data_IF_758215413066
#
_entry.id   IF_758215413066
#
_cell.length_a   1.000
_cell.length_b   1.000
_cell.length_c   1.000
_cell.angle_alpha   90.00
_cell.angle_beta   90.00
_cell.angle_gamma   90.00
#
_symmetry.space_group_name_H-M   'P 1'
#
loop_
_entity.id
_entity.type
_entity.pdbx_description
1 polymer ?
#
# COMPACT_ATOMS: atom_id res chain seq x y z
N UNK A 1 46.75 -27.71 41.49
CA UNK A 1 47.25 -27.56 40.22
C UNK A 1 45.61 -28.42 39.68
N UNK A 2 44.85 -27.95 38.68
CA UNK A 2 43.75 -28.81 38.14
C UNK A 2 42.56 -28.90 38.49
N UNK A 3 41.52 -28.30 38.02
CA UNK A 3 41.16 -27.98 36.48
C UNK A 3 40.20 -27.37 36.58
N UNK A 4 40.07 -26.53 35.43
CA UNK A 4 39.26 -25.79 34.69
C UNK A 4 37.78 -26.44 34.31
N UNK A 5 36.56 -26.53 34.44
CA UNK A 5 35.68 -26.74 34.39
C UNK A 5 34.56 -25.63 32.95
N UNK A 6 35.15 -25.68 32.21
CA UNK A 6 34.55 -25.15 30.69
C UNK A 6 33.08 -25.28 30.64
N UNK A 7 32.22 -24.77 31.30
CA UNK A 7 30.41 -24.77 31.30
C UNK A 7 30.67 -23.74 29.66
N UNK A 8 31.00 -24.77 28.85
CA UNK A 8 30.34 -24.73 27.31
C UNK A 8 28.67 -24.95 27.35
N UNK A 9 27.70 -24.07 27.71
CA UNK A 9 26.50 -23.97 27.69
C UNK A 9 26.00 -23.90 26.00
N UNK A 10 25.66 -24.72 25.48
CA UNK A 10 24.78 -24.80 23.82
C UNK A 10 24.29 -23.24 24.05
N UNK A 11 24.91 -21.58 23.02
CA UNK A 11 24.32 -20.62 22.75
C UNK A 11 23.15 -21.71 21.56
N UNK A 12 22.11 -21.57 22.28
CA UNK A 12 21.25 -21.81 21.22
C UNK A 12 21.63 -20.31 20.16
N UNK A 13 21.78 -20.77 19.22
CA UNK A 13 21.61 -20.48 17.54
C UNK A 13 20.58 -20.49 17.50
N UNK A 14 19.62 -19.42 17.79
CA UNK A 14 18.72 -19.25 17.45
C UNK A 14 18.72 -18.71 16.18
N UNK A 15 18.93 -19.76 14.98
CA UNK A 15 18.83 -19.30 13.68
C UNK A 15 17.25 -19.42 13.58
N UNK A 16 16.94 -17.57 13.81
CA UNK A 16 15.60 -17.28 13.55
C UNK A 16 16.17 -17.17 11.71
N UNK A 17 15.42 -17.81 11.55
CA UNK A 17 14.85 -18.48 9.98
C UNK A 17 13.85 -17.32 10.09
N UNK A 18 13.91 -16.14 9.83
CA UNK A 18 13.69 -14.91 9.40
C UNK A 18 12.71 -15.55 8.68
N UNK A 19 10.92 -15.65 8.85
CA UNK A 19 9.91 -15.98 7.60
C UNK A 19 10.58 -15.25 6.41
N UNK A 20 10.45 -15.74 5.42
CA UNK A 20 10.14 -15.02 4.26
C UNK A 20 9.61 -14.31 4.54
N UNK A 21 9.18 -13.55 3.81
CA UNK A 21 7.59 -12.92 3.65
C UNK A 21 6.96 -13.31 2.51
N UNK A 22 5.96 -13.71 2.58
CA UNK A 22 4.52 -14.67 1.52
C UNK A 22 4.02 -13.71 1.34
N UNK A 23 3.34 -14.28 0.05
CA UNK A 23 1.97 -13.69 -0.98
C UNK A 23 0.85 -13.27 -0.11
N UNK A 24 0.62 -14.06 1.49
CA UNK A 24 -0.06 -13.81 1.99
C UNK A 24 0.27 -12.78 3.18
N UNK A 25 1.56 -12.21 2.88
CA UNK A 25 1.79 -11.06 4.14
C UNK A 25 1.41 -9.27 3.06
N UNK A 26 1.53 -9.49 1.91
CA UNK A 26 1.74 -8.71 0.65
C UNK A 26 0.24 -8.29 0.60
N UNK A 27 -1.12 -9.55 0.59
CA UNK A 27 -2.44 -9.24 1.05
C UNK A 27 -2.62 -8.98 2.29
N UNK A 28 -2.13 -8.91 2.98
CA UNK A 28 -2.46 -8.72 4.96
C UNK A 28 -2.18 -6.87 3.85
N UNK A 29 -1.14 -6.71 3.94
CA UNK A 29 -1.01 -5.12 3.10
C UNK A 29 -2.05 -4.32 2.89
N UNK A 30 -2.51 -5.08 1.00
CA UNK A 30 -3.46 -4.55 0.53
C UNK A 30 -4.38 -4.25 0.75
N UNK A 31 -4.99 -5.46 2.24
CA UNK A 31 -6.18 -5.43 2.37
C UNK A 31 -6.48 -4.25 3.78
N UNK A 32 -5.38 -3.94 4.35
CA UNK A 32 -5.01 -3.24 4.81
C UNK A 32 -5.17 -1.70 4.55
N UNK A 33 -4.48 -1.53 2.98
CA UNK A 33 -5.19 -0.35 2.42
C UNK A 33 -6.30 0.09 1.37
N UNK A 34 -6.34 -1.18 1.50
CA UNK A 34 -7.93 -1.23 0.96
C UNK A 34 -9.42 -0.80 2.32
N UNK A 35 -9.06 -1.32 2.95
CA UNK A 35 -9.62 -0.91 4.26
C UNK A 35 -9.19 0.40 5.10
N UNK A 36 -7.90 1.23 4.48
CA UNK A 36 -8.33 2.40 5.01
C UNK A 36 -8.73 3.48 4.20
N UNK A 37 -8.35 2.87 2.94
CA UNK A 37 -9.03 4.24 1.36
C UNK A 37 -10.18 3.81 1.35
N UNK A 38 -11.02 3.08 1.17
CA UNK A 38 -12.59 2.96 1.25
C UNK A 38 -13.40 4.23 1.81
N UNK A 39 -13.15 3.91 2.54
CA UNK A 39 -13.80 5.19 3.80
C UNK A 39 -13.33 6.41 3.34
N UNK A 40 -11.74 6.99 3.08
CA UNK A 40 -11.65 7.80 2.66
C UNK A 40 -12.35 8.58 1.29
N UNK A 41 -11.99 7.75 0.38
CA UNK A 41 -13.29 7.30 -1.26
C UNK A 41 -14.24 7.95 -1.00
N UNK A 42 -15.02 7.07 -0.45
CA UNK A 42 -16.26 7.44 0.04
C UNK A 42 -17.04 8.73 0.63
N UNK A 43 -16.02 9.66 1.27
CA UNK A 43 -15.93 11.02 1.92
C UNK A 43 -15.26 11.79 0.80
N UNK A 44 -14.60 11.59 0.12
CA UNK A 44 -14.36 12.27 -1.24
C UNK A 44 -15.43 12.62 -2.51
N UNK A 45 -15.99 10.98 -2.42
CA UNK A 45 -17.26 10.99 -3.53
C UNK A 45 -18.63 11.62 -2.39
N UNK A 46 -18.60 11.99 -1.17
CA UNK A 46 -19.72 12.46 -0.97
C UNK A 46 -19.33 14.02 -0.60
N UNK A 47 -18.10 14.76 -0.91
CA UNK A 47 -18.03 15.96 -0.92
C UNK A 47 -17.50 16.38 -1.90
N UNK A 48 -17.86 15.32 -3.08
CA UNK A 48 -17.58 15.82 -4.74
C UNK A 48 -19.12 15.82 -5.21
N UNK A 49 -20.11 15.29 -4.70
CA UNK A 49 -21.46 15.19 -4.95
C UNK A 49 -22.08 16.21 -4.29
N UNK A 50 -21.70 16.82 -3.07
CA UNK A 50 -22.03 17.68 -1.66
C UNK A 50 -22.72 19.26 -3.02
N UNK A 51 -23.58 19.82 -2.64
CA UNK A 51 -24.14 21.44 -3.58
C UNK A 51 -23.30 22.13 -3.85
N UNK A 52 -22.18 22.35 -2.41
CA UNK A 52 -21.30 23.06 -2.90
C UNK A 52 -19.56 22.52 -2.49
N UNK A 53 -19.17 21.52 -3.39
CA UNK A 53 -17.99 20.59 -3.10
C UNK A 53 -16.60 22.03 -2.90
N UNK A 54 -15.89 21.73 -1.83
CA UNK A 54 -14.72 22.66 -1.68
C UNK A 54 -13.44 22.11 -1.85
N UNK A 55 -12.23 22.26 -2.42
CA UNK A 55 -11.00 22.08 -2.33
C UNK A 55 -10.66 22.03 -0.61
N UNK A 56 -11.04 22.64 -0.34
CA UNK A 56 -10.51 23.05 1.31
C UNK A 56 -11.14 21.46 2.03
N UNK A 57 -12.30 21.59 1.53
CA UNK A 57 -12.84 19.94 2.66
C UNK A 57 -12.28 18.88 1.80
N UNK A 58 -12.06 18.88 1.28
CA UNK A 58 -10.66 17.66 0.08
C UNK A 58 -9.55 17.95 0.37
N UNK A 59 -9.08 18.65 0.64
CA UNK A 59 -7.35 18.69 1.45
C UNK A 59 -7.19 17.85 2.13
N UNK A 60 -8.10 17.88 3.26
CA UNK A 60 -7.33 17.00 4.47
C UNK A 60 -8.22 15.11 3.98
N UNK A 61 -9.27 14.98 3.38
CA UNK A 61 -9.06 13.51 2.57
C UNK A 61 -8.05 12.73 1.74
N UNK A 62 -7.55 13.51 1.13
CA UNK A 62 -6.53 13.43 -0.23
C UNK A 62 -4.88 13.41 0.78
N UNK A 63 -4.88 14.57 1.41
CA UNK A 63 -3.75 13.91 2.27
C UNK A 63 -3.78 12.66 3.15
N UNK A 64 -4.73 12.41 3.94
CA UNK A 64 -5.14 11.18 4.39
C UNK A 64 -5.06 9.60 3.79
N UNK A 65 -5.54 10.46 2.20
CA UNK A 65 -5.32 8.92 1.20
C UNK A 65 -3.86 8.91 0.77
N UNK A 66 -2.95 10.27 0.44
CA UNK A 66 -1.90 9.98 0.63
C UNK A 66 -1.47 9.16 1.67
N UNK A 67 -1.16 9.24 3.11
CA UNK A 67 -0.76 8.52 4.30
C UNK A 67 -0.86 7.52 4.29
N UNK A 68 -2.71 7.03 3.55
CA UNK A 68 -2.64 5.25 3.54
C UNK A 68 -1.72 4.73 2.82
N UNK A 69 -1.60 5.22 1.69
CA UNK A 69 -0.71 4.34 0.22
C UNK A 69 0.75 4.88 1.01
N UNK A 70 1.57 5.89 1.68
CA UNK A 70 2.44 6.38 2.10
C UNK A 70 2.94 5.02 2.82
N UNK A 71 1.74 5.16 3.78
CA UNK A 71 2.14 3.62 5.03
C UNK A 71 2.16 2.49 4.63
N UNK A 72 1.34 2.03 3.35
CA UNK A 72 1.22 0.51 2.58
C UNK A 72 2.47 0.84 1.51
N UNK A 73 3.32 1.75 1.28
CA UNK A 73 4.73 1.46 0.19
C UNK A 73 5.78 1.26 1.54
N UNK A 74 5.43 1.81 2.66
CA UNK A 74 6.83 1.82 3.51
C UNK A 74 6.82 0.25 4.08
N UNK A 75 5.32 -0.16 4.12
CA UNK A 75 5.22 -1.79 4.93
C UNK A 75 5.46 -2.88 3.72
N UNK A 76 5.53 -2.37 2.80
CA UNK A 76 5.87 -3.04 1.35
C UNK A 76 7.39 -3.30 0.83
N UNK A 77 7.79 -2.08 1.25
CA UNK A 77 9.46 -1.64 1.22
C UNK A 77 10.03 -2.80 2.18
N UNK A 78 9.52 -2.78 3.94
CA UNK A 78 9.86 -3.31 4.89
C UNK A 78 10.33 -5.03 4.69
N UNK A 79 9.00 -5.37 3.52
CA UNK A 79 8.79 -7.11 3.98
C UNK A 79 9.93 -7.27 2.68
N UNK A 80 10.59 -6.66 1.54
CA UNK A 80 11.25 -6.93 0.65
C UNK A 80 10.91 -7.69 -0.35
N UNK A 81 11.89 -8.37 -0.88
CA UNK A 81 11.30 -9.68 -1.91
C UNK A 81 10.64 -11.36 -1.19
N UNK A 82 9.47 -11.25 -1.50
CA UNK A 82 8.41 -12.29 -1.35
C UNK A 82 8.82 -13.62 -1.73
N UNK A 83 8.53 -14.79 -0.87
CA UNK A 83 8.64 -15.87 -1.80
C UNK A 83 7.31 -16.15 -2.36
N UNK A 84 7.22 -17.18 -3.26
CA UNK A 84 6.53 -17.52 -4.03
C UNK A 84 5.16 -18.37 -3.24
N UNK A 85 5.43 -19.07 -2.23
CA UNK A 85 4.86 -19.77 -1.30
C UNK A 85 3.60 -19.26 -1.28
N UNK A 86 2.74 -19.76 -1.19
CA UNK A 86 1.31 -19.13 -0.36
C UNK A 86 0.29 -18.65 -1.51
N UNK A 87 0.58 -17.86 -2.18
CA UNK A 87 -0.02 -17.44 -3.43
C UNK A 87 0.49 -17.15 -4.53
N UNK A 88 -0.29 -16.25 -5.71
CA UNK A 88 0.20 -15.99 -6.75
C UNK A 88 -0.04 -14.35 -7.27
N UNK A 89 1.47 -14.03 -7.67
CA UNK A 89 0.93 -12.67 -8.33
C UNK A 89 -0.26 -11.99 -8.87
N UNK A 90 -0.83 -12.94 -9.62
CA UNK A 90 -2.43 -12.59 -9.75
C UNK A 90 -3.29 -12.03 -8.73
N UNK A 91 -2.98 -12.73 -7.70
CA UNK A 91 -4.15 -12.61 -6.66
C UNK A 91 -3.83 -11.24 -6.04
N UNK A 92 -2.56 -11.05 -6.16
CA UNK A 92 -1.81 -9.56 -6.13
C UNK A 92 -3.12 -8.49 -6.48
N UNK A 93 -2.60 -8.85 -8.03
CA UNK A 93 -3.13 -7.81 -8.63
C UNK A 93 -4.56 -7.74 -8.70
N UNK A 94 -5.34 -8.85 -8.61
CA UNK A 94 -6.72 -8.88 -8.43
C UNK A 94 -7.10 -8.28 -7.74
N UNK A 95 -6.32 -8.23 -6.67
CA UNK A 95 -6.90 -7.51 -5.32
C UNK A 95 -6.45 -5.69 -5.30
N UNK A 96 -5.41 -5.78 -6.17
CA UNK A 96 -5.14 -4.27 -5.87
C UNK A 96 -5.66 -3.29 -6.75
N UNK A 97 -6.18 -4.55 -7.58
CA UNK A 97 -6.87 -3.33 -8.93
C UNK A 97 -7.92 -2.43 -8.38
N UNK A 98 -8.75 -3.15 -7.85
CA UNK A 98 -10.48 -2.13 -7.92
C UNK A 98 -10.14 -1.50 -6.58
N UNK A 99 -9.17 -1.12 -5.94
CA UNK A 99 -8.09 -0.03 -4.77
C UNK A 99 -7.94 1.03 -5.82
N UNK A 100 -6.75 0.57 -6.86
CA UNK A 100 -6.21 2.03 -7.81
C UNK A 100 -7.48 2.54 -8.84
N UNK A 101 -8.18 1.56 -9.26
CA UNK A 101 -9.44 1.77 -9.94
C UNK A 101 -10.58 2.90 -9.29
N UNK A 102 -10.34 2.50 -7.89
CA UNK A 102 -11.55 2.94 -6.85
C UNK A 102 -10.99 4.54 -6.77
N UNK A 103 -9.52 4.47 -6.74
CA UNK A 103 -8.86 5.74 -6.48
C UNK A 103 -8.97 6.45 -7.72
N UNK A 104 -8.60 6.35 -8.72
CA UNK A 104 -8.19 7.16 -10.00
C UNK A 104 -10.16 7.22 -9.99
N UNK A 105 -10.84 6.60 -10.33
CA UNK A 105 -12.25 6.79 -10.31
C UNK A 105 -13.03 7.95 -9.37
N UNK A 106 -12.72 7.83 -7.97
CA UNK A 106 -13.22 9.23 -7.21
C UNK A 106 -12.50 10.38 -7.71
N UNK A 107 -11.25 10.59 -7.24
CA UNK A 107 -10.35 11.57 -7.90
C UNK A 107 -10.75 12.40 -8.91
N UNK A 108 -10.74 11.47 -10.02
CA UNK A 108 -11.63 11.89 -11.44
C UNK A 108 -13.02 12.46 -11.24
N UNK A 109 -13.97 12.09 -10.46
CA UNK A 109 -15.08 12.68 -9.88
C UNK A 109 -14.82 14.07 -9.29
N UNK A 110 -13.80 13.93 -8.77
CA UNK A 110 -13.72 14.82 -7.75
C UNK A 110 -13.30 16.06 -8.56
N UNK A 111 -12.05 15.76 -9.52
CA UNK A 111 -11.25 16.78 -10.21
C UNK A 111 -12.46 17.68 -11.53
N UNK A 112 -13.12 16.96 -11.79
CA UNK A 112 -14.54 17.19 -12.21
C UNK A 112 -15.58 18.07 -11.87
N UNK A 113 -15.39 17.65 -10.44
CA UNK A 113 -16.81 18.74 -10.07
C UNK A 113 -16.53 19.74 -9.24
N UNK A 114 -15.02 19.20 -8.20
CA UNK A 114 -14.57 20.66 -7.58
C UNK A 114 -13.17 21.48 -7.91
N UNK A 115 -13.18 22.64 -8.37
CA UNK A 115 -12.32 23.61 -9.09
C UNK A 115 -11.04 23.59 -7.76
N UNK A 116 -10.06 23.73 -8.50
CA UNK A 116 -8.39 23.33 -7.94
C UNK A 116 -7.92 21.87 -7.03
N UNK A 117 -9.14 20.55 -7.25
CA UNK A 117 -8.69 19.77 -6.80
C UNK A 117 -7.41 19.41 -7.75
N UNK A 118 -6.57 19.74 -8.87
CA UNK A 118 -5.42 18.97 -9.93
C UNK A 118 -4.13 19.79 -9.02
N UNK A 119 -4.31 21.00 -8.62
CA UNK A 119 -3.48 21.42 -7.37
C UNK A 119 -3.16 21.19 -6.30
N UNK A 120 -4.25 20.36 -5.84
CA UNK A 120 -4.13 19.34 -4.26
C UNK A 120 -3.63 18.19 -4.31
N UNK A 121 -4.16 17.98 -5.69
CA UNK A 121 -3.43 16.25 -5.55
C UNK A 121 -1.98 15.94 -6.29
N UNK A 122 -1.32 17.38 -7.25
CA UNK A 122 -0.31 17.49 -7.51
C UNK A 122 0.73 17.52 -6.37
N UNK A 123 -0.33 19.06 -5.40
CA UNK A 123 0.93 19.47 -4.18
C UNK A 123 1.08 18.37 -2.90
N UNK A 124 -0.07 17.71 -3.08
CA UNK A 124 0.19 16.43 -1.81
C UNK A 124 0.62 15.01 -2.38
N UNK A 125 1.23 15.04 -3.50
CA UNK A 125 2.15 14.37 -4.45
C UNK A 125 1.08 13.14 -4.64
N UNK A 126 0.18 12.67 -4.46
CA UNK A 126 -0.72 11.57 -4.52
C UNK A 126 -0.70 10.71 -6.01
N UNK A 127 -0.19 11.00 -6.93
CA UNK A 127 0.22 10.53 -8.11
C UNK A 127 1.74 9.52 -7.63
N UNK A 128 2.43 10.04 -6.52
CA UNK A 128 3.87 9.77 -6.42
C UNK A 128 3.76 8.86 -5.38
N UNK A 129 2.79 8.91 -4.28
CA UNK A 129 2.50 8.09 -3.46
C UNK A 129 1.87 6.38 -3.63
N UNK A 130 0.72 6.80 -4.88
CA UNK A 130 0.11 6.16 -5.53
C UNK A 130 1.35 5.29 -6.38
N UNK A 131 2.31 5.57 -7.24
CA UNK A 131 3.34 5.34 -7.89
C UNK A 131 4.55 4.20 -7.27
N UNK A 132 4.92 5.01 -5.90
CA UNK A 132 5.19 4.17 -4.75
C UNK A 132 4.85 2.91 -4.39
N UNK A 133 3.49 2.69 -4.19
CA UNK A 133 3.22 1.20 -3.04
C UNK A 133 2.73 0.25 -5.39
N UNK A 134 2.43 0.68 -5.87
CA UNK A 134 2.87 0.22 -7.43
C UNK A 134 3.96 -0.46 -7.80
N UNK A 135 4.76 0.39 -7.48
CA UNK A 135 6.69 -0.47 -7.60
C UNK A 135 7.16 -0.83 -6.60
N UNK A 136 6.37 -0.70 -5.12
CA UNK A 136 6.41 -1.74 -3.65
C UNK A 136 6.33 -2.96 -4.08
N UNK A 137 4.73 -2.70 -5.00
CA UNK A 137 4.19 -4.73 -5.42
C UNK A 137 5.35 -4.88 -6.20
N UNK A 138 5.79 -4.62 -7.40
CA UNK A 138 6.33 -5.18 -8.47
C UNK A 138 7.97 -5.54 -7.64
N UNK A 139 8.21 -4.58 -7.28
CA UNK A 139 9.62 -5.14 -6.55
C UNK A 139 9.25 -6.25 -5.18
N UNK A 140 8.22 -6.69 -4.62
CA UNK A 140 8.08 -7.56 -3.29
C UNK A 140 7.24 -8.77 -4.73
N UNK A 141 6.77 -8.93 -5.30
CA UNK A 141 6.19 -9.97 -5.80
C UNK A 141 6.33 -10.24 -7.83
N UNK A 142 7.15 -9.21 -8.21
CA UNK A 142 7.48 -9.34 -9.74
C UNK A 142 6.60 -9.82 -10.34
N UNK A 143 6.37 -8.82 -11.72
CA UNK A 143 5.02 -9.10 -12.35
C UNK A 143 3.40 -9.04 -11.81
N UNK A 144 3.12 -8.37 -10.90
CA UNK A 144 1.96 -7.40 -10.59
C UNK A 144 2.14 -6.49 -11.40
N UNK A 145 2.95 -5.62 -11.80
CA UNK A 145 2.52 -4.29 -12.73
C UNK A 145 2.25 -4.73 -13.85
N UNK A 146 2.86 -5.71 -14.72
CA UNK A 146 1.97 -6.66 -15.91
C UNK A 146 1.14 -6.82 -15.92
N UNK A 147 0.43 -7.51 -14.69
CA UNK A 147 -0.75 -7.80 -14.44
C UNK A 147 -1.56 -7.00 -14.42
N UNK A 148 -1.48 -6.14 -13.48
CA UNK A 148 -2.29 -4.70 -13.98
C UNK A 148 -2.33 -4.01 -14.97
N UNK A 149 -1.37 -3.66 -15.67
CA UNK A 149 -1.37 -3.38 -17.16
C UNK A 149 -2.34 -4.20 -18.23
N UNK A 150 -2.47 -5.27 -17.46
CA UNK A 150 -3.31 -6.32 -18.81
C UNK A 150 -4.84 -6.51 -18.51
N UNK A 151 -5.20 -6.04 -17.50
CA UNK A 151 -6.79 -5.97 -16.74
C UNK A 151 -6.93 -4.53 -17.59
#
# INVERSE_FOLDING_TARGET
MGAIAASSSPTPSETHVEKRADISDVLAIINTLETATTPILSSIDTVAGSILPSSVTLTPLVASLVASLNTASASLALLGTVSPTGGSPATIAAATAPIVSNIVRTLNNAKRTIPGVNLVVATLGLDASLNQVLVGLENSTAGVLNLLAQL
#
